data_IF_266213008656
#
_entry.id   IF_266213008656
#
_cell.length_a   1.000
_cell.length_b   1.000
_cell.length_c   1.000
_cell.angle_alpha   90.00
_cell.angle_beta   90.00
_cell.angle_gamma   90.00
#
_symmetry.space_group_name_H-M   'P 1'
#
loop_
_entity.id
_entity.type
_entity.pdbx_description
1 polymer ?
#
# COMPACT_ATOMS: atom_id res chain seq x y z
N UNK A 1 12.45 9.80 5.69
CA UNK A 1 11.08 8.22 5.04
C UNK A 1 10.39 9.60 4.17
N UNK A 2 10.28 9.29 3.05
CA UNK A 2 9.27 9.93 2.67
C UNK A 2 9.07 9.44 0.92
N UNK A 3 8.37 9.95 0.02
CA UNK A 3 7.93 9.66 -1.14
C UNK A 3 7.20 8.55 -1.26
N UNK A 4 6.85 8.20 -3.06
CA UNK A 4 6.24 7.32 -3.15
C UNK A 4 5.69 5.78 -2.59
N UNK A 5 6.39 5.02 -1.88
CA UNK A 5 6.63 4.47 -0.28
C UNK A 5 6.23 4.57 1.02
N UNK A 6 5.97 5.76 1.35
CA UNK A 6 5.77 6.20 2.11
C UNK A 6 4.55 7.11 2.54
N UNK A 7 3.41 6.76 3.12
CA UNK A 7 2.44 7.89 3.69
C UNK A 7 2.66 8.18 5.43
N UNK A 8 2.14 9.67 5.53
CA UNK A 8 1.79 9.71 7.00
C UNK A 8 0.57 10.39 7.09
N UNK A 9 0.27 10.30 8.30
CA UNK A 9 -0.77 10.92 8.96
C UNK A 9 -0.21 11.39 9.92
N UNK A 10 -0.46 12.70 10.70
CA UNK A 10 -0.46 13.95 11.03
C UNK A 10 -1.43 14.51 12.08
N UNK A 11 -1.60 15.21 13.04
CA UNK A 11 -2.91 16.03 13.60
C UNK A 11 -2.65 17.25 12.60
N UNK A 12 -4.23 17.73 12.54
CA UNK A 12 -4.49 19.17 11.12
C UNK A 12 -4.26 20.22 12.45
N UNK A 13 -4.14 20.23 13.75
CA UNK A 13 -4.45 21.71 14.41
C UNK A 13 -2.66 22.53 14.47
N UNK A 14 -1.77 22.02 13.57
CA UNK A 14 -1.23 23.18 13.04
C UNK A 14 -1.43 24.49 12.18
N UNK A 15 -1.03 25.47 12.81
CA UNK A 15 -1.40 26.55 11.81
C UNK A 15 -0.84 26.14 10.42
N UNK A 16 -1.60 26.58 9.09
CA UNK A 16 -0.51 26.54 7.75
C UNK A 16 0.75 27.26 7.74
N UNK A 17 1.25 26.49 7.02
CA UNK A 17 3.04 26.80 6.97
C UNK A 17 3.77 26.41 8.44
N UNK A 18 3.12 26.37 9.59
CA UNK A 18 4.00 25.91 10.59
C UNK A 18 5.20 25.13 9.94
N UNK A 19 5.78 24.44 9.16
CA UNK A 19 7.55 24.11 8.38
C UNK A 19 7.85 25.20 8.55
N UNK A 20 7.49 26.51 7.88
CA UNK A 20 8.51 27.55 7.52
C UNK A 20 8.86 28.58 8.71
N UNK A 21 8.07 28.38 10.01
CA UNK A 21 8.24 29.15 11.68
C UNK A 21 9.37 27.97 12.06
N UNK A 22 10.51 27.36 11.69
CA UNK A 22 10.94 26.88 12.01
C UNK A 22 12.46 27.57 12.42
N UNK A 23 13.25 27.65 13.76
CA UNK A 23 14.72 28.93 13.72
C UNK A 23 15.23 28.13 13.34
N UNK A 24 16.11 28.51 12.55
CA UNK A 24 17.06 28.03 11.80
C UNK A 24 17.96 26.91 12.61
N UNK A 25 18.57 27.44 14.21
CA UNK A 25 19.01 26.59 14.75
C UNK A 25 18.57 25.49 15.33
N UNK A 26 17.42 24.80 15.39
CA UNK A 26 16.99 23.41 15.39
C UNK A 26 17.05 22.71 14.58
N UNK A 27 17.24 22.26 13.53
CA UNK A 27 17.00 21.90 12.35
C UNK A 27 17.96 22.19 11.20
N UNK A 28 18.79 20.96 10.88
CA UNK A 28 19.50 21.19 9.61
C UNK A 28 19.10 21.16 8.82
N UNK A 29 17.54 21.51 8.34
CA UNK A 29 17.21 21.35 7.52
C UNK A 29 16.43 22.78 6.25
N UNK A 30 16.14 22.97 4.99
CA UNK A 30 15.87 23.81 4.24
C UNK A 30 14.32 23.63 4.51
N UNK A 31 13.44 24.98 4.32
CA UNK A 31 12.65 24.83 4.10
C UNK A 31 11.75 24.19 3.12
N UNK A 32 12.58 24.62 1.61
CA UNK A 32 12.00 23.51 0.41
C UNK A 32 12.27 22.35 1.24
N UNK A 33 13.53 21.94 1.46
CA UNK A 33 13.66 20.47 1.70
C UNK A 33 12.64 19.72 3.01
N UNK A 34 12.54 20.41 3.98
CA UNK A 34 10.56 20.74 4.72
C UNK A 34 9.76 20.21 4.05
N UNK A 35 9.34 20.78 2.70
CA UNK A 35 8.27 21.25 2.17
C UNK A 35 8.00 19.83 1.23
N UNK A 36 9.07 19.20 0.51
CA UNK A 36 9.73 18.43 -0.23
C UNK A 36 9.33 17.00 0.65
N UNK A 37 9.74 17.13 2.06
CA UNK A 37 9.45 15.99 3.06
C UNK A 37 8.03 15.52 3.35
N UNK A 38 7.39 16.66 3.75
CA UNK A 38 5.84 16.58 3.95
C UNK A 38 5.17 16.46 2.54
N UNK A 39 5.22 16.45 1.42
CA UNK A 39 4.46 16.40 0.25
C UNK A 39 3.93 15.03 0.12
N UNK A 40 1.96 15.12 0.33
CA UNK A 40 0.81 14.30 0.26
C UNK A 40 0.60 13.37 1.20
N UNK A 41 1.22 14.03 2.92
CA UNK A 41 0.84 13.69 4.35
C UNK A 41 -0.66 14.10 4.19
N UNK A 42 -1.61 12.95 5.09
CA UNK A 42 -2.63 13.30 5.12
C UNK A 42 -2.48 14.38 6.86
N UNK A 43 -4.02 15.04 7.02
CA UNK A 43 -4.38 15.86 8.52
C UNK A 43 -5.58 15.11 8.98
N UNK A 44 -5.51 15.01 10.09
CA UNK A 44 -7.33 14.70 10.44
C UNK A 44 -7.72 15.99 12.11
N UNK A 45 -8.50 16.83 11.38
CA UNK A 45 -8.78 17.48 12.63
C UNK A 45 -10.66 17.22 12.74
N UNK A 46 -11.26 17.94 14.10
CA UNK A 46 -12.39 18.53 14.14
C UNK A 46 -13.13 19.34 13.00
N UNK A 47 -14.03 19.59 12.40
CA UNK A 47 -14.56 20.25 11.68
C UNK A 47 -14.86 21.40 12.55
N UNK A 48 -14.25 22.88 12.48
CA UNK A 48 -14.96 23.92 13.23
C UNK A 48 -15.96 24.64 13.04
N UNK A 49 -15.99 24.61 11.52
CA UNK A 49 -17.53 25.67 11.18
C UNK A 49 -17.91 24.75 10.03
N UNK A 50 -19.31 25.05 10.44
CA UNK A 50 -20.73 24.80 9.46
C UNK A 50 -20.14 24.19 8.34
N UNK A 51 -20.07 23.15 7.55
CA UNK A 51 -20.32 22.70 5.86
C UNK A 51 -21.06 23.94 5.23
N UNK A 52 -22.60 24.52 5.78
CA UNK A 52 -23.48 25.07 5.56
C UNK A 52 -23.19 25.69 5.92
N UNK A 53 -23.88 26.93 5.07
CA UNK A 53 -23.94 28.41 5.62
C UNK A 53 -25.51 28.61 5.90
N UNK A 54 -26.22 27.74 6.62
CA UNK A 54 -27.14 27.39 7.32
C UNK A 54 -26.96 28.52 8.51
N UNK A 55 -28.14 29.48 8.40
CA UNK A 55 -28.03 30.51 10.40
C UNK A 55 -28.26 29.59 10.91
N UNK A 56 -27.33 30.08 12.15
CA UNK A 56 -27.71 29.23 13.50
C UNK A 56 -28.65 29.53 14.16
N UNK A 57 -28.70 28.96 15.05
CA UNK A 57 -29.31 29.31 16.54
C UNK A 57 -29.56 30.88 17.22
N UNK A 58 -28.27 31.51 16.88
CA UNK A 58 -28.16 33.14 16.82
C UNK A 58 -28.54 33.92 15.76
N UNK A 59 -28.84 33.29 14.60
CA UNK A 59 -29.16 34.15 13.33
C UNK A 59 -27.88 34.41 12.35
N UNK A 60 -26.70 33.89 12.50
CA UNK A 60 -25.36 34.08 12.23
C UNK A 60 -25.32 32.98 11.64
N UNK A 61 -24.67 32.91 9.98
CA UNK A 61 -24.01 32.21 10.01
C UNK A 61 -22.48 32.46 9.71
N UNK A 62 -21.76 31.48 8.99
CA UNK A 62 -20.17 31.35 9.44
C UNK A 62 -19.42 32.38 8.90
N UNK A 63 -20.16 32.82 7.44
CA UNK A 63 -19.33 33.97 6.79
C UNK A 63 -19.60 35.06 7.98
N UNK A 64 -21.02 35.58 8.08
CA UNK A 64 -20.98 36.57 8.90
C UNK A 64 -20.28 36.47 10.45
N UNK A 65 -20.37 35.50 10.64
CA UNK A 65 -19.49 35.35 12.39
C UNK A 65 -18.02 35.65 12.15
N UNK A 66 -17.19 35.36 10.91
CA UNK A 66 -15.79 35.30 10.79
C UNK A 66 -15.64 36.95 10.31
N UNK A 67 -16.65 37.42 9.69
CA UNK A 67 -16.56 39.18 9.30
C UNK A 67 -16.70 39.80 10.38
N UNK A 68 -17.81 39.55 11.42
CA UNK A 68 -17.94 40.25 12.71
C UNK A 68 -16.37 39.86 13.81
N UNK A 69 -15.90 38.80 13.37
CA UNK A 69 -14.94 37.95 14.29
C UNK A 69 -13.52 39.03 13.91
N UNK A 70 -13.22 39.31 12.63
CA UNK A 70 -12.44 39.94 12.32
C UNK A 70 -12.53 41.09 12.83
N UNK A 71 -13.63 42.20 12.50
CA UNK A 71 -13.49 43.90 12.84
C UNK A 71 -13.46 43.62 14.42
N UNK A 72 -13.46 42.88 15.29
CA UNK A 72 -13.63 43.12 16.88
C UNK A 72 -12.22 42.71 17.40
N UNK A 73 -11.47 41.71 16.47
CA UNK A 73 -10.00 41.37 16.49
C UNK A 73 -8.56 42.91 15.85
N UNK A 74 -9.81 43.80 15.22
CA UNK A 74 -8.80 45.00 14.74
C UNK A 74 -7.69 44.22 13.52
N UNK A 75 -7.83 43.12 12.97
CA UNK A 75 -6.46 41.89 12.25
C UNK A 75 -7.48 41.93 10.81
N UNK A 76 -6.39 42.00 10.37
CA UNK A 76 -6.84 41.93 8.70
C UNK A 76 -6.51 40.40 8.31
N UNK A 77 -5.39 40.00 9.11
CA UNK A 77 -5.14 38.37 8.48
C UNK A 77 -5.69 37.54 9.86
N UNK A 78 -6.41 36.24 9.76
CA UNK A 78 -6.94 35.14 10.61
C UNK A 78 -5.59 34.56 11.15
N UNK A 79 -4.52 34.64 10.21
CA UNK A 79 -3.53 33.61 10.58
C UNK A 79 -2.19 34.23 11.81
N UNK A 80 -2.71 35.42 11.70
CA UNK A 80 -1.82 36.21 12.81
C UNK A 80 -2.62 35.74 14.06
N UNK A 81 -3.44 35.10 14.11
CA UNK A 81 -4.52 35.24 15.37
C UNK A 81 -4.49 33.41 15.80
N UNK A 82 -3.36 33.38 17.02
CA UNK A 82 -3.50 32.07 17.58
C UNK A 82 -5.02 31.58 18.00
N UNK A 83 -5.79 30.46 17.73
CA UNK A 83 -7.16 29.86 18.23
C UNK A 83 -8.15 30.45 17.75
N UNK A 84 -7.53 31.26 15.99
CA UNK A 84 -9.08 31.71 15.54
C UNK A 84 -9.79 30.50 14.73
N UNK A 85 -9.22 29.57 14.25
CA UNK A 85 -10.26 28.93 14.09
C UNK A 85 -11.00 28.01 14.99
N UNK A 86 -10.80 27.99 16.42
CA UNK A 86 -11.48 27.53 17.47
C UNK A 86 -12.51 27.74 17.85
N UNK A 87 -12.35 29.36 17.55
CA UNK A 87 -13.29 30.72 18.14
C UNK A 87 -15.20 30.26 17.94
N UNK A 88 -15.40 29.56 16.48
CA UNK A 88 -16.73 28.98 16.47
C UNK A 88 -17.33 28.45 17.84
N UNK A 89 -15.93 27.63 18.27
CA UNK A 89 -16.81 26.73 19.24
C UNK A 89 -17.27 27.20 20.79
N UNK A 90 -16.15 28.01 21.31
CA UNK A 90 -15.93 28.52 22.22
C UNK A 90 -17.32 29.92 22.43
N UNK A 91 -17.65 29.99 21.17
CA UNK A 91 -19.02 30.87 20.26
C UNK A 91 -20.09 29.69 20.99
N UNK A 92 -20.44 28.43 20.35
CA UNK A 92 -21.30 27.35 20.06
C UNK A 92 -21.80 27.03 21.97
N UNK A 93 -20.18 26.86 22.79
CA UNK A 93 -20.55 27.01 23.88
C UNK A 93 -20.93 27.75 25.13
N UNK A 94 -20.61 29.18 25.37
CA UNK A 94 -21.81 29.88 25.44
C UNK A 94 -22.95 30.06 25.25
N UNK A 95 -23.34 29.18 23.80
CA UNK A 95 -24.95 28.79 23.67
C UNK A 95 -25.80 28.20 24.36
N UNK A 96 -24.79 26.55 24.26
CA UNK A 96 -25.38 25.61 24.80
C UNK A 96 -25.46 25.69 26.20
N UNK A 97 -24.28 26.78 26.94
CA UNK A 97 -24.55 26.95 28.33
C UNK A 97 -26.00 27.66 28.52
N UNK A 98 -26.16 28.95 27.70
CA UNK A 98 -27.27 29.80 27.46
C UNK A 98 -28.94 28.54 27.68
N UNK A 99 -28.64 28.23 26.84
CA UNK A 99 -30.01 26.78 26.51
C UNK A 99 -30.09 26.16 27.66
N UNK A 100 -29.07 25.02 28.04
CA UNK A 100 -29.27 24.32 28.61
C UNK A 100 -29.56 25.15 30.78
N UNK A 101 -28.97 26.09 30.93
CA UNK A 101 -29.67 27.49 31.93
C UNK A 101 -31.00 27.09 31.57
N UNK A 102 -31.62 27.58 30.61
CA UNK A 102 -32.95 28.01 30.45
C UNK A 102 -33.65 26.53 30.51
N UNK A 103 -33.50 25.87 30.04
CA UNK A 103 -34.08 24.49 30.34
C UNK A 103 -34.17 24.01 31.47
N UNK A 104 -33.30 24.61 32.08
CA UNK A 104 -33.18 23.83 33.56
C UNK A 104 -34.33 24.45 34.48
N UNK A 105 -34.57 26.02 34.09
CA UNK A 105 -35.66 26.93 34.60
C UNK A 105 -36.90 26.20 34.51
N UNK A 106 -36.95 26.00 32.97
CA UNK A 106 -38.34 25.55 33.13
C UNK A 106 -38.60 23.65 33.65
N UNK A 107 -37.55 22.55 33.64
CA UNK A 107 -37.76 21.70 34.26
C UNK A 107 -37.89 21.60 35.91
N UNK A 108 -37.21 22.68 36.58
CA UNK A 108 -37.13 22.84 38.11
C UNK A 108 -38.69 23.30 38.19
N UNK A 109 -39.62 24.35 37.67
CA UNK A 109 -41.10 24.82 37.48
C UNK A 109 -41.93 23.58 37.41
N UNK A 110 -41.33 23.03 36.42
CA UNK A 110 -42.65 21.61 36.36
C UNK A 110 -42.15 20.72 37.08
N UNK A 111 -41.59 20.58 37.96
CA UNK A 111 -41.50 19.96 38.96
C UNK A 111 -41.92 20.75 40.37
N UNK A 112 -42.33 21.88 40.58
CA UNK A 112 -42.62 22.70 41.58
C UNK A 112 -41.53 22.80 42.56
N UNK A 113 -40.52 22.70 42.29
CA UNK A 113 -38.87 22.84 43.11
C UNK A 113 -39.49 24.41 43.23
N UNK A 114 -39.35 24.95 44.65
CA UNK A 114 -39.47 26.22 44.78
C UNK A 114 -38.06 27.13 44.64
N UNK A 115 -36.88 26.28 43.79
CA UNK A 115 -35.76 26.96 43.92
C UNK A 115 -35.31 27.39 42.47
N UNK A 116 -35.06 28.46 42.21
CA UNK A 116 -34.66 28.89 40.81
C UNK A 116 -33.30 28.98 40.90
N UNK A 117 -32.41 29.52 39.94
CA UNK A 117 -30.91 28.98 39.62
C UNK A 117 -30.45 29.99 40.37
N UNK A 118 -31.38 31.40 41.09
CA UNK A 118 -30.53 32.38 42.31
C UNK A 118 -30.07 31.61 43.53
N UNK A 119 -30.81 30.48 44.03
CA UNK A 119 -30.33 30.07 45.04
C UNK A 119 -29.53 28.72 45.45
N UNK A 120 -28.66 28.64 43.93
CA UNK A 120 -27.64 27.66 44.10
C UNK A 120 -26.81 27.61 44.97
N UNK A 121 -26.15 26.55 45.77
CA UNK A 121 -25.19 26.49 46.64
C UNK A 121 -24.60 24.52 46.06
N UNK A 122 -23.45 24.95 46.13
CA UNK A 122 -22.21 23.80 45.78
C UNK A 122 -23.08 22.47 46.45
N UNK A 123 -23.72 22.43 47.54
CA UNK A 123 -24.33 21.10 47.87
C UNK A 123 -25.85 20.59 47.51
N UNK A 124 -25.91 21.57 46.70
CA UNK A 124 -27.59 21.24 45.82
C UNK A 124 -27.31 20.02 44.54
N UNK A 125 -27.31 19.17 45.05
CA UNK A 125 -27.41 18.10 43.92
C UNK A 125 -28.50 18.08 42.98
N UNK A 126 -29.48 18.67 43.79
CA UNK A 126 -30.90 18.41 42.54
C UNK A 126 -30.88 19.81 41.52
N UNK A 127 -30.27 20.99 41.70
CA UNK A 127 -30.01 21.83 40.26
C UNK A 127 -29.03 20.90 39.48
N UNK A 128 -27.58 20.39 40.05
CA UNK A 128 -26.62 20.02 39.10
C UNK A 128 -27.69 18.78 38.30
N UNK A 129 -28.26 18.02 39.25
CA UNK A 129 -28.55 16.81 38.25
C UNK A 129 -29.87 17.46 36.99
N UNK A 130 -30.49 18.31 37.17
CA UNK A 130 -31.68 19.05 36.08
C UNK A 130 -30.39 19.74 35.36
N UNK A 131 -29.46 20.52 35.83
CA UNK A 131 -28.84 21.44 34.35
C UNK A 131 -27.77 19.90 34.00
N UNK A 132 -27.43 19.07 34.41
CA UNK A 132 -27.03 17.75 34.01
C UNK A 132 -27.55 17.69 32.68
N UNK A 133 -29.01 16.90 33.42
CA UNK A 133 -29.99 16.54 32.37
C UNK A 133 -30.48 17.64 31.27
N UNK A 134 -30.27 18.55 31.22
CA UNK A 134 -30.87 20.01 30.46
C UNK A 134 -29.22 19.35 29.54
N UNK A 135 -28.08 19.88 29.62
CA UNK A 135 -26.99 19.81 28.75
C UNK A 135 -27.10 18.49 27.87
N UNK A 136 -27.16 17.13 28.57
CA UNK A 136 -27.37 16.05 28.00
C UNK A 136 -28.27 16.23 26.74
N UNK A 137 -29.40 16.75 27.16
CA UNK A 137 -30.75 16.98 26.16
C UNK A 137 -30.39 18.29 24.59
N UNK A 138 -29.33 18.59 25.37
CA UNK A 138 -29.38 20.22 24.46
C UNK A 138 -28.83 19.92 22.84
N UNK A 139 -29.49 20.27 21.98
CA UNK A 139 -29.08 19.76 20.75
C UNK A 139 -29.98 21.17 19.62
N UNK A 140 -29.22 22.17 18.90
CA UNK A 140 -29.11 22.94 18.36
C UNK A 140 -27.89 22.91 17.26
N UNK A 141 -28.60 24.25 16.56
CA UNK A 141 -27.37 24.25 15.50
C UNK A 141 -26.34 25.54 15.27
N UNK A 142 -25.41 25.45 15.71
CA UNK A 142 -24.30 26.67 15.84
C UNK A 142 -24.10 26.64 14.88
N UNK A 143 -22.75 28.15 14.68
CA UNK A 143 -21.89 28.50 14.18
C UNK A 143 -21.15 27.55 13.75
N UNK A 144 -20.61 26.55 14.42
CA UNK A 144 -19.54 25.68 14.17
C UNK A 144 -20.57 24.18 13.70
N UNK A 145 -21.59 24.42 13.20
CA UNK A 145 -22.73 23.16 13.18
C UNK A 145 -23.65 22.65 13.98
N UNK A 146 -24.58 21.18 13.54
CA UNK A 146 -24.80 21.08 14.68
C UNK A 146 -24.30 20.73 16.03
N UNK A 147 -24.74 21.14 17.12
CA UNK A 147 -24.47 20.31 18.44
C UNK A 147 -25.28 19.77 19.12
N UNK A 148 -24.48 18.62 19.54
CA UNK A 148 -24.84 17.93 20.24
C UNK A 148 -23.53 16.95 21.07
N UNK A 149 -24.00 16.66 22.23
CA UNK A 149 -23.19 15.80 23.59
C UNK A 149 -23.59 14.81 23.37
N UNK A 150 -22.14 13.87 23.19
CA UNK A 150 -22.46 11.80 23.97
C UNK A 150 -22.37 12.09 25.14
N UNK A 151 -23.14 10.84 26.03
CA UNK A 151 -23.34 10.37 27.60
C UNK A 151 -21.77 10.86 27.85
N UNK A 152 -20.72 10.56 27.33
CA UNK A 152 -19.35 10.52 27.59
C UNK A 152 -19.20 12.25 28.26
N UNK A 153 -19.66 13.49 27.50
CA UNK A 153 -19.26 14.94 27.52
C UNK A 153 -19.26 15.01 26.02
N UNK A 154 -18.51 14.32 25.34
CA UNK A 154 -17.96 14.55 24.38
C UNK A 154 -18.94 15.13 23.17
N UNK A 155 -18.55 16.10 22.34
CA UNK A 155 -19.33 16.75 21.20
C UNK A 155 -18.86 15.71 20.07
N UNK A 156 -20.05 15.36 19.09
CA UNK A 156 -20.81 14.91 18.03
C UNK A 156 -20.57 15.86 17.01
N UNK A 157 -19.07 15.69 16.07
CA UNK A 157 -18.52 16.59 14.61
C UNK A 157 -18.11 15.52 13.53
N UNK A 158 -17.92 16.51 12.66
CA UNK A 158 -17.26 15.64 12.10
C UNK A 158 -15.95 16.04 11.58
N UNK A 159 -14.87 14.49 11.30
CA UNK A 159 -13.68 14.69 11.08
C UNK A 159 -13.18 15.24 10.05
N UNK A 160 -12.94 16.25 9.58
CA UNK A 160 -12.70 16.76 8.22
C UNK A 160 -11.01 16.47 8.17
N UNK A 161 -10.75 15.60 7.28
CA UNK A 161 -9.58 14.96 6.16
C UNK A 161 -8.86 15.62 5.33
N UNK A 162 -7.93 16.18 5.39
CA UNK A 162 -7.31 16.99 4.75
C UNK A 162 -5.81 16.27 3.98
N UNK A 163 -5.21 16.55 2.89
CA UNK A 163 -3.90 16.52 2.19
C UNK A 163 -3.14 17.51 2.12
N UNK A 164 -1.42 17.84 1.79
CA UNK A 164 -0.74 18.72 1.84
C UNK A 164 -0.28 18.67 0.73
N UNK A 165 -0.63 19.43 -0.58
CA UNK A 165 0.22 19.65 -1.45
C UNK A 165 0.82 20.94 -1.57
N UNK A 166 2.00 20.82 -2.54
CA UNK A 166 3.05 21.96 -2.62
C UNK A 166 2.57 23.11 -1.81
N UNK A 167 2.72 23.28 -0.18
CA UNK A 167 2.90 23.84 0.71
C UNK A 167 1.46 24.07 1.12
N UNK A 168 0.41 23.54 0.84
CA UNK A 168 -1.01 24.08 0.77
C UNK A 168 -1.99 22.56 1.04
N UNK A 169 -2.76 22.91 2.35
CA UNK A 169 -4.10 22.17 2.52
C UNK A 169 -4.88 22.13 1.37
N UNK A 170 -5.49 20.86 1.18
CA UNK A 170 -6.72 20.71 0.78
C UNK A 170 -7.42 19.66 1.52
N UNK A 171 -9.07 20.17 1.73
CA UNK A 171 -9.87 19.78 2.06
C UNK A 171 -10.45 18.75 1.68
N UNK A 172 -10.15 17.43 1.44
CA UNK A 172 -10.68 15.70 0.62
C UNK A 172 -12.06 15.05 1.05
N UNK A 173 -11.77 15.22 2.19
CA UNK A 173 -13.23 14.18 2.80
C UNK A 173 -13.53 15.02 4.25
N UNK A 174 -14.82 13.92 4.92
CA UNK A 174 -15.41 14.08 6.30
C UNK A 174 -15.99 12.95 6.43
N UNK A 175 -15.12 12.55 7.77
CA UNK A 175 -15.66 11.25 8.37
C UNK A 175 -17.17 11.31 9.51
N UNK A 176 -18.37 11.05 9.31
CA UNK A 176 -19.19 11.18 10.31
C UNK A 176 -19.20 10.21 11.58
N UNK A 177 -19.04 10.00 12.84
CA UNK A 177 -18.97 9.74 13.77
C UNK A 177 -20.10 9.05 14.19
N UNK A 178 -21.20 9.37 14.43
CA UNK A 178 -22.28 9.54 14.51
C UNK A 178 -23.29 8.18 13.44
N UNK A 179 -22.94 8.67 12.35
CA UNK A 179 -23.50 7.91 11.56
C UNK A 179 -22.43 6.39 10.68
N UNK A 180 -21.38 6.51 10.99
CA UNK A 180 -20.25 5.48 10.52
C UNK A 180 -20.10 5.40 9.53
N UNK A 181 -20.07 6.80 8.57
CA UNK A 181 -20.05 6.93 7.38
C UNK A 181 -18.88 7.70 6.99
N UNK A 182 -18.10 7.61 5.87
CA UNK A 182 -16.93 8.65 5.24
C UNK A 182 -17.48 9.01 3.90
N UNK A 183 -17.05 10.58 3.69
CA UNK A 183 -17.29 11.36 2.00
C UNK A 183 -15.53 11.69 2.09
N UNK A 184 -15.34 10.78 0.81
CA UNK A 184 -13.57 11.26 0.07
C UNK A 184 -14.19 11.54 -1.41
N UNK A 185 -13.34 12.97 -1.72
CA UNK A 185 -13.60 13.09 -2.76
C UNK A 185 -12.41 12.64 -3.57
N UNK A 186 -12.19 11.50 -4.13
CA UNK A 186 -11.04 10.69 -4.83
C UNK A 186 -10.42 11.36 -5.77
N UNK A 187 -11.11 12.50 -6.44
CA UNK A 187 -10.57 13.16 -7.45
C UNK A 187 -9.61 14.49 -6.96
N UNK A 188 -9.72 14.40 -6.16
CA UNK A 188 -8.63 15.91 -5.20
C UNK A 188 -7.32 14.85 -4.57
N UNK A 189 -7.87 13.59 -4.13
CA UNK A 189 -7.06 13.04 -3.38
C UNK A 189 -5.43 12.55 -4.85
N UNK A 190 -4.11 12.60 -4.32
CA UNK A 190 -3.41 12.49 -5.01
C UNK A 190 -2.08 11.33 -4.27
N UNK A 191 -1.55 10.55 -4.97
CA UNK A 191 -0.59 9.88 -4.64
C UNK A 191 0.58 10.25 -5.35
N UNK A 192 1.81 10.24 -4.10
CA UNK A 192 2.92 10.40 -4.90
C UNK A 192 3.80 9.16 -5.86
N UNK A 193 4.27 10.42 -7.32
CA UNK A 193 4.85 9.16 -7.89
C UNK A 193 3.52 8.98 -9.45
N UNK A 194 2.14 9.44 -9.40
CA UNK A 194 1.65 10.13 -10.32
C UNK A 194 0.52 8.30 -9.87
N UNK A 195 1.06 7.54 -9.06
CA UNK A 195 -0.11 6.21 -9.16
C UNK A 195 -1.15 6.79 -8.68
N UNK A 196 -2.48 6.18 -9.63
CA UNK A 196 -3.48 6.19 -8.77
C UNK A 196 -4.12 5.72 -7.54
N UNK A 197 -3.03 4.59 -6.64
CA UNK A 197 -3.37 3.85 -6.01
C UNK A 197 -2.12 4.32 -4.74
N UNK A 198 -2.62 4.55 -3.51
CA UNK A 198 -2.18 4.18 -2.65
C UNK A 198 -0.46 2.78 -2.58
N UNK A 199 0.55 3.26 -2.07
CA UNK A 199 1.75 2.40 -2.01
C UNK A 199 1.09 1.27 -1.12
N UNK A 200 1.98 0.26 -1.51
CA UNK A 200 1.53 -1.07 -0.70
C UNK A 200 2.37 -0.88 0.65
N UNK A 201 1.43 -1.42 2.16
CA UNK A 201 2.08 -1.66 3.45
C UNK A 201 3.18 -2.69 3.53
N UNK A 202 4.02 -3.92 2.29
CA UNK A 202 5.15 -4.20 1.93
C UNK A 202 5.45 -4.95 0.78
N UNK A 203 6.79 -4.85 0.49
CA UNK A 203 7.11 -5.87 -0.49
C UNK A 203 6.41 -6.27 -0.75
N UNK A 204 5.78 -6.50 -2.05
CA UNK A 204 5.52 -8.32 -3.13
C UNK A 204 6.47 -8.54 -3.52
N UNK A 205 6.51 -9.89 -3.32
CA UNK A 205 7.58 -10.85 -3.73
C UNK A 205 7.12 -11.72 -4.63
N UNK A 206 7.71 -11.83 -5.91
CA UNK A 206 7.17 -12.35 -7.15
C UNK A 206 8.22 -13.59 -7.33
N UNK A 207 7.80 -14.84 -7.20
CA UNK A 207 8.50 -15.38 -7.44
C UNK A 207 8.33 -15.82 -9.38
N UNK A 208 9.71 -15.89 -9.87
CA UNK A 208 10.21 -15.68 -11.60
C UNK A 208 10.69 -16.76 -11.54
N UNK A 209 9.96 -18.00 -12.95
CA UNK A 209 11.28 -18.73 -13.01
C UNK A 209 11.99 -18.57 -14.00
N UNK A 210 13.59 -18.78 -13.68
CA UNK A 210 14.66 -18.62 -14.69
C UNK A 210 14.73 -19.79 -15.60
N UNK A 211 14.63 -19.98 -16.83
CA UNK A 211 14.48 -21.06 -17.67
C UNK A 211 15.68 -20.56 -19.05
N UNK A 212 16.00 -21.61 -19.66
CA UNK A 212 16.97 -21.28 -20.63
C UNK A 212 16.25 -20.88 -21.88
N UNK A 213 17.13 -20.06 -21.87
CA UNK A 213 16.60 -19.11 -23.49
C UNK A 213 16.35 -20.23 -24.72
N UNK A 214 15.16 -20.19 -25.86
CA UNK A 214 15.05 -20.76 -26.68
C UNK A 214 15.87 -20.87 -27.38
N UNK A 215 16.76 -19.56 -27.65
CA UNK A 215 17.97 -19.58 -28.88
C UNK A 215 18.71 -20.63 -28.76
N UNK A 216 19.10 -20.84 -27.40
CA UNK A 216 20.43 -21.50 -27.00
C UNK A 216 20.38 -23.08 -27.18
N UNK A 217 18.93 -23.32 -26.42
CA UNK A 217 17.96 -24.56 -26.56
C UNK A 217 18.67 -25.10 -27.99
N UNK A 218 17.59 -24.19 -29.31
CA UNK A 218 17.58 -24.42 -30.87
C UNK A 218 18.67 -24.66 -31.26
N UNK A 219 19.88 -23.78 -30.71
CA UNK A 219 21.28 -24.04 -31.08
C UNK A 219 21.97 -24.91 -30.77
N UNK A 220 21.75 -25.62 -29.41
CA UNK A 220 22.29 -26.81 -28.87
C UNK A 220 21.71 -27.78 -29.40
N UNK A 221 20.37 -28.14 -29.98
CA UNK A 221 19.94 -29.19 -30.34
C UNK A 221 20.05 -29.19 -32.20
N UNK A 222 19.98 -27.87 -32.72
CA UNK A 222 20.97 -28.30 -34.25
C UNK A 222 22.41 -29.13 -34.42
N UNK A 223 22.81 -28.41 -33.18
CA UNK A 223 23.96 -28.91 -32.99
C UNK A 223 23.82 -30.72 -32.96
N UNK A 224 23.79 -31.11 -32.39
CA UNK A 224 23.78 -32.44 -31.59
C UNK A 224 23.05 -33.37 -32.94
N UNK A 225 21.91 -32.71 -33.77
CA UNK A 225 21.22 -33.32 -35.03
C UNK A 225 22.43 -33.17 -35.85
N UNK A 226 22.94 -32.63 -36.32
CA UNK A 226 23.86 -32.55 -37.42
C UNK A 226 25.28 -33.34 -36.58
N UNK A 227 25.38 -33.75 -35.72
CA UNK A 227 26.63 -34.57 -35.11
C UNK A 227 26.11 -36.03 -34.97
N UNK A 228 24.54 -36.22 -34.98
CA UNK A 228 24.60 -37.71 -34.82
C UNK A 228 24.15 -38.08 -36.36
N UNK A 229 23.45 -37.19 -37.26
CA UNK A 229 23.60 -37.92 -38.62
C UNK A 229 24.92 -37.51 -39.38
N UNK A 230 26.30 -37.32 -38.72
CA UNK A 230 27.33 -38.27 -38.93
C UNK A 230 27.77 -39.17 -38.43
N UNK A 231 27.63 -39.21 -37.26
CA UNK A 231 28.05 -40.54 -36.59
C UNK A 231 26.78 -41.58 -37.09
N UNK A 232 25.86 -41.90 -37.52
CA UNK A 232 24.78 -42.03 -38.45
C UNK A 232 25.72 -42.75 -39.66
N UNK A 233 26.46 -41.57 -40.73
CA UNK A 233 26.82 -41.77 -41.66
C UNK A 233 28.55 -42.74 -41.52
N UNK A 234 28.92 -42.38 -40.47
CA UNK A 234 30.40 -43.71 -40.06
C UNK A 234 29.57 -45.09 -39.56
N UNK A 235 28.56 -45.12 -38.82
CA UNK A 235 28.15 -46.68 -38.75
C UNK A 235 27.81 -47.09 -39.86
N UNK A 236 26.83 -46.35 -40.76
CA UNK A 236 26.65 -46.97 -42.43
C UNK A 236 28.01 -47.08 -43.10
N UNK A 237 29.19 -46.50 -43.27
CA UNK A 237 30.16 -46.76 -43.74
C UNK A 237 30.64 -47.57 -42.85
N UNK A 238 31.04 -47.75 -41.53
CA UNK A 238 31.29 -49.49 -41.38
C UNK A 238 31.11 -50.15 -41.59
N UNK A 239 29.36 -50.57 -41.56
CA UNK A 239 28.83 -51.56 -41.92
C UNK A 239 28.82 -51.91 -43.05
N UNK A 240 28.69 -51.32 -44.19
CA UNK A 240 28.96 -51.55 -45.72
C UNK A 240 30.53 -52.16 -45.85
N UNK A 241 31.71 -51.26 -45.51
CA UNK A 241 32.89 -51.86 -45.72
C UNK A 241 33.46 -52.71 -44.85
N UNK A 242 32.93 -52.93 -44.02
CA UNK A 242 33.03 -54.37 -42.85
C UNK A 242 34.27 -55.27 -43.20
N UNK A 243 34.27 -55.71 -44.42
CA UNK A 243 34.93 -57.23 -45.05
C UNK A 243 36.26 -56.37 -45.36
N UNK A 244 36.34 -55.29 -45.72
CA UNK A 244 37.55 -54.63 -46.34
C UNK A 244 38.75 -54.96 -44.94
N UNK A 245 39.92 -54.97 -45.78
CA UNK A 245 40.90 -55.82 -44.82
C UNK A 245 41.45 -54.35 -43.70
N UNK A 246 41.42 -53.26 -43.93
CA UNK A 246 41.33 -52.09 -42.64
C UNK A 246 40.23 -52.24 -41.88
N UNK A 247 39.27 -52.18 -42.24
CA UNK A 247 38.25 -52.25 -41.38
C UNK A 247 37.78 -53.17 -40.69
N UNK A 248 38.14 -54.42 -40.84
CA UNK A 248 38.09 -55.75 -40.59
C UNK A 248 38.87 -55.94 -39.36
N UNK A 249 40.11 -55.49 -39.76
CA UNK A 249 41.63 -55.61 -38.42
C UNK A 249 41.07 -54.41 -37.34
N UNK A 250 40.10 -53.77 -37.90
CA UNK A 250 39.88 -52.60 -37.09
C UNK A 250 38.93 -52.79 -35.52
N UNK A 251 38.15 -54.31 -35.99
CA UNK A 251 37.59 -54.77 -34.92
C UNK A 251 36.12 -53.92 -35.00
N UNK A 252 35.87 -54.12 -36.24
CA UNK A 252 34.20 -53.12 -36.42
C UNK A 252 33.12 -52.92 -35.77
N UNK A 253 32.69 -54.48 -34.90
CA UNK A 253 31.95 -54.59 -33.80
C UNK A 253 31.67 -53.43 -32.83
N UNK A 254 33.27 -53.63 -32.14
CA UNK A 254 33.07 -52.03 -31.40
C UNK A 254 33.20 -51.17 -31.39
N UNK A 255 33.89 -50.64 -32.79
CA UNK A 255 33.39 -49.66 -33.29
C UNK A 255 31.85 -49.20 -33.31
N UNK A 256 31.34 -50.19 -33.80
CA UNK A 256 29.72 -49.89 -33.80
C UNK A 256 29.35 -49.07 -32.57
N UNK A 257 29.57 -50.31 -31.49
CA UNK A 257 28.85 -50.34 -30.03
C UNK A 257 29.61 -48.72 -29.31
N UNK A 258 30.53 -48.24 -29.80
CA UNK A 258 31.15 -47.00 -30.01
C UNK A 258 30.04 -45.96 -30.31
N UNK A 259 30.06 -45.71 -31.37
CA UNK A 259 29.53 -44.56 -32.26
C UNK A 259 27.69 -44.96 -31.91
N UNK A 260 27.60 -46.03 -31.73
CA UNK A 260 25.96 -45.82 -30.98
C UNK A 260 25.82 -45.44 -29.66
N UNK A 261 26.92 -45.84 -28.99
CA UNK A 261 27.31 -44.80 -27.12
C UNK A 261 27.15 -43.72 -27.57
N UNK A 262 27.72 -42.81 -28.41
CA UNK A 262 27.87 -41.54 -28.83
C UNK A 262 26.40 -40.96 -29.63
N UNK A 263 25.53 -41.54 -30.13
CA UNK A 263 24.71 -41.26 -30.72
C UNK A 263 23.22 -41.45 -29.25
N UNK A 264 23.52 -42.34 -28.71
CA UNK A 264 22.53 -42.03 -27.41
C UNK A 264 23.45 -40.93 -26.62
N UNK A 265 24.42 -40.44 -26.06
CA UNK A 265 24.74 -39.51 -25.05
C UNK A 265 24.12 -37.89 -25.94
N UNK A 266 24.03 -38.21 -27.55
CA UNK A 266 23.15 -37.19 -28.32
C UNK A 266 22.56 -36.67 -28.37
N UNK A 267 21.54 -37.48 -27.99
CA UNK A 267 20.14 -37.80 -28.04
C UNK A 267 19.30 -36.93 -26.33
N UNK A 268 20.53 -37.12 -25.50
CA UNK A 268 20.38 -36.41 -24.08
C UNK A 268 20.03 -34.55 -23.89
N UNK A 269 20.72 -34.23 -25.20
CA UNK A 269 21.17 -32.62 -25.17
C UNK A 269 19.56 -32.40 -25.86
N UNK A 270 18.67 -33.08 -26.43
CA UNK A 270 16.81 -32.86 -26.61
C UNK A 270 16.50 -33.09 -25.41
N UNK A 271 16.73 -33.71 -24.31
CA UNK A 271 15.99 -33.73 -23.11
C UNK A 271 16.10 -32.99 -22.19
N UNK A 272 17.77 -32.17 -22.16
CA UNK A 272 18.19 -31.34 -20.94
C UNK A 272 17.43 -30.15 -21.27
N UNK A 273 16.69 -29.82 -22.66
CA UNK A 273 15.99 -28.54 -22.67
C UNK A 273 14.40 -28.18 -22.23
N UNK A 274 14.32 -29.70 -22.01
CA UNK A 274 12.96 -29.92 -21.54
C UNK A 274 12.50 -29.20 -20.29
N UNK A 275 11.77 -27.87 -20.00
CA UNK A 275 11.65 -26.89 -18.77
C UNK A 275 10.04 -27.72 -18.07
N UNK A 276 10.21 -27.32 -16.67
CA UNK A 276 8.92 -27.41 -15.95
C UNK A 276 7.46 -26.51 -16.56
N UNK A 277 8.13 -25.46 -17.55
CA UNK A 277 7.02 -24.56 -18.18
C UNK A 277 6.02 -25.58 -19.49
N UNK A 278 6.77 -26.28 -19.93
CA UNK A 278 6.13 -27.09 -21.07
C UNK A 278 5.76 -28.74 -20.70
N UNK A 279 5.96 -29.07 -19.39
CA UNK A 279 5.54 -30.06 -18.90
C UNK A 279 4.91 -30.02 -17.26
N UNK A 280 4.30 -31.42 -17.05
CA UNK A 280 3.29 -31.84 -15.92
C UNK A 280 4.40 -31.69 -14.67
N UNK A 281 4.53 -32.18 -13.69
CA UNK A 281 5.40 -32.19 -12.26
C UNK A 281 5.80 -33.28 -12.53
N UNK A 282 5.06 -34.04 -12.77
CA UNK A 282 5.22 -35.74 -13.07
C UNK A 282 5.87 -35.94 -14.13
N UNK A 283 5.41 -35.87 -15.55
CA UNK A 283 5.99 -35.12 -16.76
C UNK A 283 7.80 -34.80 -16.36
N UNK A 284 7.67 -34.33 -15.85
CA UNK A 284 9.28 -33.72 -15.61
C UNK A 284 10.15 -34.64 -14.64
N UNK A 285 9.55 -34.99 -13.34
CA UNK A 285 10.52 -35.76 -12.81
C UNK A 285 10.91 -37.30 -13.73
N UNK A 286 9.83 -38.06 -14.85
CA UNK A 286 9.85 -38.95 -15.68
C UNK A 286 11.29 -38.09 -16.68
N UNK A 287 11.30 -37.39 -17.31
CA UNK A 287 12.16 -36.95 -17.94
C UNK A 287 13.67 -36.35 -17.03
N UNK A 288 13.57 -36.05 -15.79
CA UNK A 288 14.87 -36.18 -15.26
C UNK A 288 15.75 -37.78 -14.98
N UNK A 289 15.18 -38.33 -15.17
CA UNK A 289 15.36 -39.78 -14.60
C UNK A 289 16.23 -40.58 -16.13
N UNK A 290 14.60 -39.92 -17.00
CA UNK A 290 15.27 -40.48 -18.73
C UNK A 290 16.70 -39.69 -18.72
N UNK A 291 17.16 -38.60 -18.33
CA UNK A 291 18.38 -38.12 -19.14
C UNK A 291 19.54 -38.48 -17.89
N UNK A 292 19.83 -39.26 -17.00
CA UNK A 292 20.57 -39.39 -16.09
C UNK A 292 20.70 -40.86 -17.04
N UNK A 293 19.55 -42.18 -17.46
CA UNK A 293 19.48 -43.55 -17.87
C UNK A 293 20.30 -43.50 -19.25
N UNK A 294 19.95 -42.29 -20.32
CA UNK A 294 20.21 -42.34 -21.27
C UNK A 294 21.66 -41.54 -21.37
N UNK A 295 21.59 -41.29 -20.56
CA UNK A 295 23.70 -40.45 -20.40
C UNK A 295 24.88 -41.66 -19.95
N UNK A 296 24.40 -42.29 -18.84
CA UNK A 296 24.91 -43.14 -18.12
C UNK A 296 25.12 -44.44 -19.43
N UNK A 297 23.66 -45.00 -20.20
CA UNK A 297 24.22 -46.12 -21.23
C UNK A 297 25.15 -45.84 -22.18
N UNK A 298 24.61 -44.62 -23.05
CA UNK A 298 25.12 -44.25 -24.16
C UNK A 298 26.96 -44.16 -23.49
N UNK A 299 27.27 -43.29 -22.21
CA UNK A 299 28.71 -43.24 -21.96
C UNK A 299 29.46 -44.27 -21.56
N UNK A 300 28.89 -45.56 -20.96
CA UNK A 300 29.19 -46.81 -20.98
C UNK A 300 29.58 -47.50 -21.90
N UNK A 301 28.65 -47.67 -23.09
CA UNK A 301 29.09 -48.23 -24.39
C UNK A 301 30.17 -47.59 -25.08
N UNK A 302 29.76 -46.12 -25.13
CA UNK A 302 31.20 -45.18 -26.02
C UNK A 302 32.34 -45.64 -25.08
N UNK A 303 32.89 -45.68 -23.90
CA UNK A 303 34.00 -45.79 -23.06
C UNK A 303 34.30 -47.59 -23.48
N UNK A 304 33.89 -48.06 -22.69
CA UNK A 304 33.70 -49.54 -22.38
C UNK A 304 34.77 -50.35 -23.59
N UNK A 305 33.59 -50.32 -25.12
CA UNK A 305 33.88 -50.62 -25.97
C UNK A 305 35.72 -49.96 -26.61
N UNK A 306 35.56 -48.99 -26.46
CA UNK A 306 37.23 -48.42 -26.62
C UNK A 306 38.35 -49.25 -25.66
N UNK A 307 37.74 -49.14 -24.43
CA UNK A 307 38.58 -49.74 -23.34
C UNK A 307 38.77 -51.46 -23.34
N UNK A 308 37.66 -51.95 -23.72
CA UNK A 308 37.92 -53.39 -24.41
C UNK A 308 39.16 -53.87 -25.46
N UNK A 309 38.90 -52.63 -26.55
CA UNK A 309 40.16 -52.69 -27.50
C UNK A 309 41.50 -52.58 -26.89
N UNK A 310 41.69 -51.29 -25.82
CA UNK A 310 42.51 -50.91 -25.24
C UNK A 310 43.25 -52.51 -24.95
N UNK A 311 42.68 -53.20 -23.90
CA UNK A 311 42.73 -54.04 -23.05
C UNK A 311 43.21 -55.33 -23.71
N UNK A 312 42.67 -55.76 -25.40
CA UNK A 312 42.86 -56.84 -25.87
C UNK A 312 44.37 -56.64 -26.57
N UNK A 313 44.82 -55.41 -26.56
CA UNK A 313 46.22 -54.90 -27.27
C UNK A 313 47.11 -55.35 -26.06
N UNK A 314 46.89 -55.27 -24.76
CA UNK A 314 47.48 -55.87 -23.76
C UNK A 314 47.66 -56.85 -23.42
#
# INVERSE_FOLDING_TARGET
MYGNRHVWFIIGWYPDNWYQKVEENDVNCTVDQMREALQGHFTTEMTMRSLDDTPSFSGLNVSRFDEELLIKLNNSDPNDTPGYPEAPLAYDAVWALALALNQTITRLTEKGVNVGLDKFTYDNSTIFREFYRAMDSTSFQGVSGPVQFLSTGDRLTLTQIEQMWDGRYYKIGYYDNKNNNWTLNHSIVRWNGRSPHPPYDRTLVVEDLRLVSMELYVGMCSSALVAMLAAFGCLVFNVLNRNVRYIAMSQPGLNNIAVLGCITCLSCIFLFGLDNSSLSEDQFTAICQARTWVLVVGFTLAVGSMFSKIWRVH
#
